data_IF_660216008972
#
_entry.id   IF_660216008972
#
_cell.length_a   1.000
_cell.length_b   1.000
_cell.length_c   1.000
_cell.angle_alpha   90.00
_cell.angle_beta   90.00
_cell.angle_gamma   90.00
#
_symmetry.space_group_name_H-M   'P 1'
#
loop_
_entity.id
_entity.type
_entity.pdbx_description
1 polymer ?
#
# COMPACT_ATOMS: atom_id res chain seq x y z
N UNK A 1 -18.82 6.58 -16.47
CA UNK A 1 -17.39 6.81 -15.54
C UNK A 1 -16.84 6.45 -16.81
N UNK A 2 -15.21 7.75 -16.83
CA UNK A 2 -14.61 7.01 -18.27
C UNK A 2 -13.35 5.95 -17.84
N UNK A 3 -13.40 4.55 -18.33
CA UNK A 3 -12.24 3.58 -17.58
C UNK A 3 -10.76 3.70 -18.07
N UNK A 4 -10.13 3.68 -17.78
CA UNK A 4 -8.75 3.91 -18.13
C UNK A 4 -8.44 3.50 -19.42
N UNK A 5 -8.68 1.99 -20.03
CA UNK A 5 -8.67 2.01 -21.46
C UNK A 5 -9.31 2.26 -22.12
N UNK A 6 -10.63 3.22 -22.04
CA UNK A 6 -11.22 4.14 -22.60
C UNK A 6 -11.11 5.63 -22.99
N UNK A 7 -9.94 6.53 -22.20
CA UNK A 7 -9.78 7.77 -21.79
C UNK A 7 -8.94 8.28 -23.32
N UNK A 8 -8.97 6.99 -24.51
CA UNK A 8 -7.95 7.08 -25.58
C UNK A 8 -9.28 7.50 -26.45
N UNK A 9 -10.18 7.01 -26.61
CA UNK A 9 -11.69 6.96 -27.30
C UNK A 9 -12.20 8.13 -27.58
N UNK A 10 -11.91 8.91 -26.31
CA UNK A 10 -12.69 9.98 -26.27
C UNK A 10 -11.82 11.33 -26.54
N UNK A 11 -10.72 11.44 -27.20
CA UNK A 11 -10.02 12.02 -27.36
C UNK A 11 -9.48 12.89 -28.89
N UNK A 12 -10.60 13.63 -29.41
CA UNK A 12 -9.92 14.03 -30.93
C UNK A 12 -8.34 14.30 -30.81
N UNK A 13 -8.19 13.87 -32.88
CA UNK A 13 -6.99 14.21 -33.16
C UNK A 13 -6.64 15.88 -32.96
N UNK A 14 -5.56 16.06 -32.62
CA UNK A 14 -5.43 17.32 -33.30
C UNK A 14 -5.10 17.64 -34.48
N UNK A 15 -4.57 16.78 -34.85
CA UNK A 15 -3.90 16.69 -36.45
C UNK A 15 -4.13 15.23 -36.77
N UNK A 16 -4.29 15.31 -38.27
CA UNK A 16 -3.99 13.80 -38.43
C UNK A 16 -3.15 13.91 -40.05
N UNK A 17 -2.45 12.88 -40.07
CA UNK A 17 -0.87 12.92 -41.12
C UNK A 17 -1.26 11.80 -42.32
N UNK A 18 -1.18 12.07 -42.89
CA UNK A 18 -0.09 10.54 -44.10
C UNK A 18 1.00 10.44 -43.90
N UNK A 19 1.30 9.36 -43.12
CA UNK A 19 3.19 9.37 -42.83
C UNK A 19 3.34 7.81 -43.63
N UNK A 20 4.46 8.18 -44.65
CA UNK A 20 4.92 7.03 -44.34
C UNK A 20 6.16 6.34 -43.86
N UNK A 21 5.44 4.83 -43.14
CA UNK A 21 6.47 4.00 -42.15
C UNK A 21 7.43 3.08 -42.77
N UNK A 22 8.61 3.44 -42.68
CA UNK A 22 9.85 2.93 -43.10
C UNK A 22 10.06 1.19 -42.48
N UNK A 23 10.86 0.94 -43.34
CA UNK A 23 11.28 -1.06 -42.73
C UNK A 23 12.08 -1.12 -41.34
N UNK A 24 12.63 0.33 -40.59
CA UNK A 24 13.23 0.85 -40.06
C UNK A 24 11.97 0.82 -38.39
N UNK A 25 10.70 0.60 -39.11
CA UNK A 25 9.94 1.30 -37.98
C UNK A 25 9.77 3.05 -37.34
N UNK A 26 10.24 3.61 -38.74
CA UNK A 26 10.25 5.41 -38.50
C UNK A 26 9.18 5.48 -39.68
N UNK A 27 8.33 6.74 -38.95
CA UNK A 27 7.68 7.80 -39.59
C UNK A 27 7.71 8.79 -39.38
N UNK A 28 8.54 9.43 -40.95
CA UNK A 28 8.85 11.03 -40.73
C UNK A 28 7.88 11.94 -40.72
N UNK A 29 7.91 12.84 -39.79
CA UNK A 29 7.16 14.30 -40.02
C UNK A 29 7.60 15.01 -41.50
N UNK A 30 6.22 15.50 -41.74
CA UNK A 30 6.47 16.29 -43.15
C UNK A 30 7.25 17.73 -42.51
N UNK A 31 8.22 18.58 -43.50
CA UNK A 31 8.99 19.27 -42.94
C UNK A 31 8.16 21.07 -42.33
N UNK A 32 6.69 20.85 -43.09
CA UNK A 32 5.89 21.97 -43.26
C UNK A 32 5.07 22.04 -41.83
N UNK A 33 4.98 20.91 -41.77
CA UNK A 33 4.13 20.23 -40.26
C UNK A 33 4.93 20.63 -39.40
N UNK A 34 6.04 19.93 -38.94
CA UNK A 34 7.22 20.20 -38.16
C UNK A 34 7.96 21.93 -37.90
N UNK A 35 7.79 22.91 -39.22
CA UNK A 35 8.05 24.11 -38.87
C UNK A 35 6.45 25.12 -38.22
N UNK A 36 5.13 24.58 -39.31
CA UNK A 36 4.06 24.88 -38.56
C UNK A 36 3.85 25.18 -37.08
N UNK A 37 4.17 23.63 -36.80
CA UNK A 37 3.91 23.21 -35.11
C UNK A 37 5.13 23.44 -34.32
N UNK A 38 6.46 24.25 -34.87
CA UNK A 38 7.32 24.50 -33.78
C UNK A 38 7.89 23.36 -33.03
N UNK A 39 7.98 22.20 -33.42
CA UNK A 39 8.28 20.88 -32.73
C UNK A 39 9.94 20.97 -33.13
N UNK A 40 10.86 20.51 -32.18
CA UNK A 40 11.41 19.83 -32.30
C UNK A 40 12.15 18.10 -31.18
N UNK A 41 13.19 18.20 -30.91
CA UNK A 41 13.56 16.86 -30.33
C UNK A 41 13.23 16.86 -28.54
N UNK A 42 12.98 18.12 -28.23
CA UNK A 42 12.26 18.52 -27.08
C UNK A 42 10.63 18.06 -26.72
N UNK A 43 10.06 16.96 -27.29
CA UNK A 43 9.04 16.87 -27.85
C UNK A 43 8.48 15.22 -27.52
N UNK A 44 7.32 15.31 -27.30
CA UNK A 44 6.34 14.02 -27.06
C UNK A 44 5.36 14.12 -27.75
N UNK A 45 5.31 13.30 -28.44
CA UNK A 45 3.76 12.81 -29.30
C UNK A 45 3.01 11.43 -28.95
N UNK A 46 1.99 11.52 -29.19
CA UNK A 46 0.65 10.91 -28.37
C UNK A 46 -0.14 11.03 -29.56
N UNK A 47 -0.15 10.02 -30.04
CA UNK A 47 -0.79 9.84 -31.64
C UNK A 47 -1.13 7.70 -31.32
N UNK A 48 -1.92 8.06 -31.97
CA UNK A 48 -3.20 6.24 -33.02
C UNK A 48 -2.72 6.57 -34.12
N UNK A 49 -2.91 5.28 -34.21
CA UNK A 49 -3.15 5.01 -35.90
C UNK A 49 -4.57 4.75 -36.64
N UNK A 50 -4.78 5.52 -37.51
CA UNK A 50 -6.62 5.75 -38.07
C UNK A 50 -7.04 4.47 -37.80
N UNK A 51 -6.61 3.32 -38.75
CA UNK A 51 -7.05 1.96 -39.13
C UNK A 51 -6.76 1.14 -37.51
N UNK A 52 -6.22 1.39 -37.11
CA UNK A 52 -6.17 0.48 -35.97
C UNK A 52 -6.23 0.88 -34.49
N UNK A 53 -7.48 1.99 -34.68
CA UNK A 53 -7.90 2.95 -33.18
C UNK A 53 -7.91 2.18 -31.97
N UNK A 54 -7.90 0.88 -31.38
CA UNK A 54 -7.26 0.95 -30.51
C UNK A 54 -5.66 0.97 -29.93
N UNK A 55 -4.64 1.56 -31.14
CA UNK A 55 -3.62 0.87 -30.90
C UNK A 55 -3.26 2.61 -30.78
N UNK A 56 -2.46 2.84 -29.50
CA UNK A 56 -1.96 4.45 -29.14
C UNK A 56 -0.98 3.65 -28.77
N UNK A 57 -0.13 5.10 -28.50
CA UNK A 57 1.39 5.02 -28.47
C UNK A 57 1.58 6.77 -28.37
N UNK A 58 3.15 6.75 -27.27
CA UNK A 58 3.71 7.95 -26.86
C UNK A 58 5.04 7.47 -27.53
N UNK A 59 5.57 8.64 -28.31
CA UNK A 59 7.27 8.37 -28.89
C UNK A 59 7.18 9.93 -28.48
N UNK A 60 8.58 10.14 -28.67
CA UNK A 60 10.25 11.03 -28.65
C UNK A 60 9.93 11.54 -29.97
N UNK A 61 9.83 12.72 -30.21
CA UNK A 61 10.33 13.19 -31.55
C UNK A 61 12.10 12.94 -31.79
N UNK A 62 12.46 12.67 -32.45
CA UNK A 62 13.82 12.21 -32.88
C UNK A 62 14.44 12.66 -34.22
N UNK A 63 15.41 13.28 -33.86
CA UNK A 63 16.17 14.06 -35.19
C UNK A 63 16.90 13.06 -35.68
N UNK A 64 16.77 13.09 -37.14
CA UNK A 64 17.63 12.26 -38.48
C UNK A 64 18.14 13.33 -39.17
N UNK A 65 19.69 13.41 -39.19
CA UNK A 65 20.25 14.20 -39.80
C UNK A 65 20.70 13.47 -41.24
N UNK A 66 20.21 13.67 -42.29
CA UNK A 66 21.02 12.53 -43.86
C UNK A 66 22.10 13.59 -44.18
N UNK A 67 22.79 12.89 -44.45
CA UNK A 67 23.97 13.55 -45.24
C UNK A 67 23.63 13.62 -46.70
N UNK A 68 23.08 14.82 -47.92
CA UNK A 68 22.69 14.34 -49.02
C UNK A 68 24.36 15.19 -49.75
N UNK A 69 24.77 13.96 -50.09
CA UNK A 69 26.17 14.87 -50.64
C UNK A 69 27.30 15.48 -50.48
N UNK A 70 28.22 16.92 -50.99
CA UNK A 70 29.19 16.80 -50.15
C UNK A 70 28.97 18.69 -49.16
N UNK A 71 27.49 19.16 -49.68
CA UNK A 71 27.66 19.82 -48.73
C UNK A 71 26.18 20.38 -48.43
N UNK A 72 25.13 19.29 -48.19
CA UNK A 72 23.67 19.58 -47.74
C UNK A 72 23.51 18.16 -46.18
N UNK A 73 23.14 19.06 -45.58
CA UNK A 73 22.80 18.61 -44.17
C UNK A 73 20.82 18.80 -44.15
N UNK A 74 20.14 17.81 -44.68
CA UNK A 74 18.60 17.96 -44.32
C UNK A 74 18.29 17.09 -42.96
N UNK A 75 18.15 18.01 -42.26
CA UNK A 75 17.33 17.25 -41.00
C UNK A 75 16.08 17.10 -40.48
N UNK A 76 15.77 16.07 -40.45
CA UNK A 76 14.23 15.47 -40.48
C UNK A 76 14.27 14.78 -39.25
N UNK A 77 12.83 14.99 -38.75
CA UNK A 77 12.07 14.76 -37.56
C UNK A 77 11.62 13.10 -37.54
N UNK A 78 11.83 12.61 -36.90
CA UNK A 78 10.99 11.33 -37.21
C UNK A 78 10.34 10.85 -35.85
N UNK A 79 9.51 10.14 -35.97
CA UNK A 79 8.59 8.99 -34.92
C UNK A 79 8.86 7.71 -34.99
N UNK A 80 9.82 7.14 -33.67
CA UNK A 80 10.45 5.38 -33.92
C UNK A 80 9.44 4.88 -33.05
N UNK A 81 8.84 3.62 -33.71
CA UNK A 81 8.15 2.59 -33.30
C UNK A 81 8.97 1.31 -32.94
N UNK A 82 8.66 1.35 -31.60
CA UNK A 82 9.36 -0.05 -31.00
C UNK A 82 8.95 -1.72 -31.89
N UNK A 83 10.23 -2.45 -32.30
CA UNK A 83 9.58 -4.08 -32.45
C UNK A 83 8.01 -4.36 -32.06
N UNK A 84 7.86 -3.86 -30.90
CA UNK A 84 6.69 -4.41 -30.27
C UNK A 84 5.60 -4.18 -30.39
N UNK A 85 5.72 -2.40 -31.51
CA UNK A 85 4.26 -2.26 -31.60
C UNK A 85 4.06 -2.26 -33.38
N UNK A 86 5.42 -2.42 -33.84
CA UNK A 86 5.44 -3.14 -35.60
C UNK A 86 4.80 -4.33 -35.23
N UNK A 87 4.96 -5.44 -34.49
CA UNK A 87 4.23 -6.55 -34.30
C UNK A 87 2.86 -6.50 -34.01
N UNK A 88 2.82 -5.94 -33.25
CA UNK A 88 0.91 -5.41 -33.11
C UNK A 88 0.63 -4.55 -34.24
N UNK A 89 0.78 -3.93 -34.70
CA UNK A 89 0.53 -3.11 -35.84
C UNK A 89 -0.22 -4.22 -36.67
N UNK A 90 0.74 -5.38 -37.36
CA UNK A 90 0.87 -6.32 -38.79
C UNK A 90 0.60 -5.96 -39.42
N UNK A 91 1.75 -4.83 -39.56
CA UNK A 91 1.47 -4.30 -41.05
C UNK A 91 2.22 -4.47 -42.46
N UNK A 92 2.08 -4.38 -43.19
CA UNK A 92 2.98 -5.02 -44.48
C UNK A 92 4.41 -3.66 -44.76
N UNK A 93 5.46 -3.84 -44.60
CA UNK A 93 6.39 -2.79 -44.44
C UNK A 93 7.26 -2.38 -45.91
N UNK A 94 7.40 -1.37 -46.25
CA UNK A 94 6.79 0.02 -45.74
C UNK A 94 5.48 0.22 -46.47
N UNK A 95 4.77 0.71 -45.14
CA UNK A 95 3.50 1.12 -45.52
C UNK A 95 3.13 2.89 -45.45
N UNK A 96 2.18 3.50 -46.26
CA UNK A 96 1.57 4.62 -45.83
C UNK A 96 0.58 4.27 -44.52
N UNK A 97 0.49 5.18 -43.38
CA UNK A 97 -0.51 5.24 -42.34
C UNK A 97 -0.85 6.68 -41.86
N UNK A 98 -2.24 6.50 -41.93
CA UNK A 98 -2.93 7.27 -41.10
C UNK A 98 -2.54 7.64 -39.71
N UNK A 99 -1.72 8.79 -39.15
CA UNK A 99 -1.11 9.00 -37.64
C UNK A 99 -2.04 10.27 -37.51
N UNK A 100 -2.61 9.78 -36.06
CA UNK A 100 -3.85 11.00 -35.54
C UNK A 100 -2.88 11.44 -34.43
N UNK A 101 -2.55 12.50 -33.87
CA UNK A 101 -1.46 12.84 -33.14
C UNK A 101 -2.96 13.67 -32.18
N UNK A 102 -3.00 12.94 -31.12
CA UNK A 102 -4.23 13.50 -30.38
C UNK A 102 -3.21 14.29 -29.18
N UNK A 103 -2.06 14.38 -29.00
CA UNK A 103 -1.03 15.73 -28.37
C UNK A 103 0.24 15.84 -28.46
N UNK A 104 0.21 17.21 -28.32
CA UNK A 104 1.95 17.50 -28.00
C UNK A 104 2.74 18.31 -26.96
N UNK A 105 3.24 17.40 -26.67
CA UNK A 105 3.86 18.36 -25.04
C UNK A 105 5.20 18.08 -25.21
N UNK A 106 5.33 19.51 -24.64
CA UNK A 106 7.09 20.04 -24.21
C UNK A 106 7.56 19.00 -23.49
N UNK A 107 8.71 18.23 -23.36
CA UNK A 107 9.40 17.69 -22.36
C UNK A 107 10.02 18.34 -21.07
N UNK A 108 9.61 18.00 -20.15
CA UNK A 108 9.17 18.43 -18.44
C UNK A 108 8.11 19.52 -18.73
N UNK A 109 7.20 19.59 -19.35
CA UNK A 109 6.39 20.25 -18.87
C UNK A 109 5.48 20.31 -17.97
N UNK A 110 5.31 21.01 -17.12
CA UNK A 110 4.00 20.62 -15.06
C UNK A 110 3.13 21.33 -16.15
N UNK A 111 1.83 19.99 -14.97
CA UNK A 111 0.43 20.22 -15.02
C UNK A 111 0.13 20.96 -13.54
N UNK A 112 -0.96 22.15 -14.25
CA UNK A 112 -1.08 23.20 -13.04
C UNK A 112 -1.85 22.47 -12.10
N UNK A 113 -1.34 22.96 -10.56
CA UNK A 113 -2.09 22.27 -9.54
C UNK A 113 -3.38 22.25 -9.57
N UNK A 114 -4.13 21.41 -9.00
CA UNK A 114 -5.96 21.62 -9.47
C UNK A 114 -6.16 20.70 -8.38
N UNK A 115 -7.09 21.52 -7.54
CA UNK A 115 -8.19 21.01 -6.39
C UNK A 115 -7.53 20.82 -4.69
N UNK A 116 -7.33 21.28 -3.46
CA UNK A 116 -6.82 20.99 -2.93
C UNK A 116 -7.58 19.68 -1.84
N UNK A 117 -8.42 19.13 -2.20
CA UNK A 117 -9.13 18.25 -1.53
C UNK A 117 -9.15 17.17 -1.71
N UNK A 118 -8.17 16.52 -2.40
CA UNK A 118 -7.78 15.33 -2.76
C UNK A 118 -6.11 15.14 -3.12
N UNK A 119 -5.87 14.12 -3.38
CA UNK A 119 -4.39 13.49 -2.93
C UNK A 119 -4.12 13.64 -4.53
N UNK A 120 -3.33 14.68 -5.57
CA UNK A 120 -2.77 14.98 -6.42
C UNK A 120 -1.87 13.71 -6.79
N UNK A 121 -1.78 12.73 -7.48
CA UNK A 121 -0.60 12.28 -8.19
C UNK A 121 0.61 13.12 -8.58
N UNK A 122 0.25 13.76 -9.01
CA UNK A 122 1.44 14.93 -10.17
C UNK A 122 2.66 15.30 -9.13
N UNK A 123 2.04 15.28 -7.90
CA UNK A 123 2.56 15.85 -6.60
C UNK A 123 4.20 14.97 -6.16
N UNK A 124 3.83 14.01 -6.69
CA UNK A 124 4.44 12.76 -6.80
C UNK A 124 5.70 12.09 -7.50
N UNK A 125 5.29 12.56 -8.52
CA UNK A 125 6.41 12.56 -9.72
C UNK A 125 7.16 13.35 -9.47
N UNK A 126 8.68 13.00 -9.96
CA UNK A 126 9.78 13.52 -10.44
C UNK A 126 9.88 14.68 -10.89
N UNK A 127 9.75 16.37 -10.68
CA UNK A 127 10.52 17.46 -11.38
C UNK A 127 11.73 17.20 -11.94
N UNK A 128 11.76 16.58 -13.00
CA UNK A 128 12.78 16.77 -14.34
C UNK A 128 12.81 15.89 -15.82
N UNK A 129 13.62 16.46 -16.14
CA UNK A 129 13.87 16.37 -17.63
C UNK A 129 13.64 14.48 -18.38
N UNK A 130 13.35 13.53 -17.15
CA UNK A 130 13.46 12.21 -17.22
C UNK A 130 11.83 12.09 -17.24
N UNK A 131 10.73 13.04 -16.76
CA UNK A 131 9.50 12.37 -16.58
C UNK A 131 8.49 13.62 -18.11
N UNK A 132 7.79 13.64 -18.49
CA UNK A 132 6.57 14.17 -19.26
C UNK A 132 5.24 13.92 -18.66
N UNK A 133 4.13 14.75 -18.67
CA UNK A 133 2.97 14.84 -18.15
C UNK A 133 2.09 15.31 -19.02
N UNK A 134 1.09 14.81 -19.54
CA UNK A 134 0.14 14.44 -20.45
C UNK A 134 -1.26 14.66 -19.56
N UNK A 135 -2.18 16.11 -19.49
CA UNK A 135 -3.42 15.72 -18.79
C UNK A 135 -4.07 15.03 -20.04
N UNK A 136 -5.25 13.92 -19.30
CA UNK A 136 -6.32 13.25 -20.02
C UNK A 136 -7.73 13.61 -20.08
N UNK A 137 -8.73 13.58 -20.48
CA UNK A 137 -9.85 13.91 -20.44
C UNK A 137 -10.37 13.02 -18.66
N UNK A 138 -11.09 13.27 -18.38
CA UNK A 138 -11.85 12.76 -16.90
C UNK A 138 -10.92 12.73 -16.01
N UNK A 139 -9.72 13.59 -15.73
CA UNK A 139 -8.99 13.90 -14.31
C UNK A 139 -7.76 12.39 -14.23
N UNK A 140 -7.53 12.08 -16.07
CA UNK A 140 -6.41 11.00 -15.85
C UNK A 140 -5.02 11.80 -16.51
N UNK A 141 -4.51 11.14 -16.05
CA UNK A 141 -2.62 11.56 -16.43
C UNK A 141 -2.03 10.30 -16.99
N UNK A 142 -1.35 10.65 -18.17
CA UNK A 142 -0.50 10.17 -18.89
C UNK A 142 0.65 10.20 -18.02
N UNK A 143 1.79 9.54 -17.86
CA UNK A 143 3.16 10.17 -17.16
C UNK A 143 4.12 9.22 -18.04
N UNK A 144 5.03 10.15 -18.85
CA UNK A 144 5.98 9.30 -19.61
C UNK A 144 7.50 9.41 -18.96
N UNK A 145 7.86 8.49 -18.90
CA UNK A 145 9.54 8.14 -18.39
C UNK A 145 10.38 7.66 -19.37
N UNK A 146 11.65 8.64 -18.99
CA UNK A 146 12.81 8.29 -20.02
C UNK A 146 14.53 8.37 -19.33
N UNK A 147 15.01 7.26 -19.43
CA UNK A 147 16.53 7.21 -18.78
C UNK A 147 17.18 6.97 -20.44
N UNK A 148 18.20 6.60 -20.20
CA UNK A 148 19.82 6.27 -21.41
C UNK A 148 18.83 4.87 -21.24
N UNK A 149 18.62 3.83 -21.65
CA UNK A 149 18.27 2.64 -21.69
C UNK A 149 17.13 2.54 -21.27
N UNK A 150 16.44 2.84 -20.97
CA UNK A 150 15.30 2.51 -20.88
C UNK A 150 14.08 3.50 -20.84
N UNK A 151 12.65 3.08 -20.59
CA UNK A 151 11.16 4.09 -21.22
C UNK A 151 9.83 3.32 -20.61
N UNK A 152 9.24 3.62 -19.89
CA UNK A 152 8.26 3.48 -19.57
C UNK A 152 6.88 4.80 -19.82
N UNK A 153 5.81 3.97 -19.94
CA UNK A 153 4.50 4.51 -19.86
C UNK A 153 3.22 4.41 -18.96
N UNK A 154 3.03 5.46 -18.25
CA UNK A 154 1.55 4.78 -17.39
C UNK A 154 0.38 5.56 -17.78
N UNK A 155 -0.83 5.66 -17.87
CA UNK A 155 -2.37 6.33 -17.50
C UNK A 155 -2.64 5.48 -16.48
N UNK A 156 -2.90 6.89 -15.13
CA UNK A 156 -3.62 6.81 -14.19
C UNK A 156 -4.53 7.50 -13.20
N UNK A 157 -5.18 7.70 -12.94
CA UNK A 157 -5.73 8.57 -12.25
C UNK A 157 -5.01 9.50 -11.72
N UNK A 158 -5.37 11.14 -11.78
CA UNK A 158 -4.36 12.06 -11.83
C UNK A 158 -5.29 12.48 -9.69
N UNK A 159 -6.53 12.43 -9.77
CA UNK A 159 -6.42 12.27 -7.99
C UNK A 159 -6.90 11.10 -7.70
N UNK A 160 -6.37 10.94 -6.02
CA UNK A 160 -7.05 9.76 -5.12
C UNK A 160 -7.40 9.93 -4.19
N UNK A 161 -8.33 9.21 -3.57
CA UNK A 161 -9.23 9.56 -2.41
C UNK A 161 -8.38 8.35 -1.76
N UNK A 162 -7.86 9.55 -0.35
CA UNK A 162 -6.88 8.51 0.67
C UNK A 162 -7.78 8.37 1.67
N UNK A 163 -8.31 7.04 2.31
CA UNK A 163 -9.36 6.46 2.71
C UNK A 163 -8.40 5.19 3.87
N UNK A 164 -8.85 4.66 4.45
CA UNK A 164 -8.41 3.88 5.39
C UNK A 164 -7.64 2.65 4.43
N UNK A 165 -8.08 2.08 3.64
CA UNK A 165 -7.87 0.77 2.76
C UNK A 165 -6.11 1.63 2.33
N UNK A 166 -6.02 2.68 1.37
CA UNK A 166 -5.13 3.63 1.09
C UNK A 166 -4.22 3.24 2.07
N UNK A 167 -4.32 4.32 3.43
CA UNK A 167 -3.33 4.38 4.47
C UNK A 167 -3.03 3.43 4.69
N UNK A 168 -3.54 1.96 5.24
CA UNK A 168 -3.09 0.65 5.19
C UNK A 168 -2.35 0.07 4.19
N UNK A 169 -2.43 0.22 2.94
CA UNK A 169 -1.48 -0.43 2.26
C UNK A 169 -0.03 0.55 1.74
N UNK A 170 -0.35 1.87 2.29
CA UNK A 170 1.19 2.53 2.15
C UNK A 170 1.92 2.02 3.41
N UNK A 171 0.93 1.89 4.38
CA UNK A 171 1.89 1.44 5.51
C UNK A 171 2.19 -0.19 5.39
N UNK A 172 1.73 -1.04 4.91
CA UNK A 172 1.84 -2.32 4.18
C UNK A 172 3.40 -2.31 3.29
N UNK A 173 3.27 -1.43 2.46
CA UNK A 173 4.25 -1.37 1.58
C UNK A 173 5.93 -0.26 1.71
N UNK A 174 5.33 0.42 3.42
CA UNK A 174 6.38 0.61 3.86
C UNK A 174 7.17 -0.22 4.62
N UNK A 175 6.83 -1.28 4.34
CA UNK A 175 7.27 -2.67 5.42
C UNK A 175 7.80 -3.47 4.46
N UNK A 176 6.82 -3.82 3.56
CA UNK A 176 7.46 -5.26 2.98
C UNK A 176 7.47 -4.83 1.49
N UNK A 177 7.33 -3.71 0.95
CA UNK A 177 7.35 -3.38 -0.74
C UNK A 177 9.10 -2.97 -1.01
N UNK A 178 8.73 -3.32 -2.23
CA UNK A 178 10.43 -2.91 -3.18
C UNK A 178 10.90 -1.29 -3.39
N UNK A 179 11.14 -0.91 -2.29
CA UNK A 179 11.98 0.65 -2.26
C UNK A 179 13.09 0.86 -2.50
N UNK A 180 13.71 0.37 -3.13
CA UNK A 180 15.12 0.33 -3.45
C UNK A 180 15.84 0.87 -5.03
N UNK A 181 15.13 -0.16 -5.67
CA UNK A 181 15.14 0.19 -7.19
C UNK A 181 14.17 1.08 -7.67
N UNK A 182 13.06 1.42 -7.01
CA UNK A 182 12.04 2.49 -7.96
C UNK A 182 11.81 1.51 -9.06
N UNK A 183 11.92 0.22 -9.45
CA UNK A 183 11.51 -0.17 -10.97
C UNK A 183 10.36 -0.66 -11.11
N UNK A 184 9.29 -1.21 -9.78
CA UNK A 184 8.28 -1.97 -9.76
C UNK A 184 7.47 -1.63 -8.69
N UNK A 185 6.14 -1.59 -8.84
CA UNK A 185 5.59 -1.33 -7.76
C UNK A 185 5.01 -2.69 -7.28
N UNK A 186 5.73 -3.30 -6.05
CA UNK A 186 5.45 -4.94 -5.58
C UNK A 186 5.88 -5.24 -3.87
N UNK A 187 5.35 -6.07 -3.44
CA UNK A 187 5.28 -6.76 -1.87
C UNK A 187 6.55 -8.06 -2.36
N UNK A 188 6.60 -8.74 -1.18
CA UNK A 188 6.76 -10.27 -0.58
C UNK A 188 6.04 -10.05 0.76
N UNK A 189 5.20 -11.23 0.36
CA UNK A 189 4.91 -11.65 1.83
C UNK A 189 4.01 -12.71 1.74
N UNK A 190 3.96 -13.73 2.52
CA UNK A 190 3.60 -15.28 2.94
C UNK A 190 2.72 -15.28 3.25
N UNK A 191 1.91 -14.45 3.34
CA UNK A 191 0.37 -14.37 3.57
C UNK A 191 -0.71 -13.69 2.53
N UNK A 192 -1.35 -14.98 1.78
CA UNK A 192 -2.13 -14.86 0.58
C UNK A 192 -3.38 -13.47 1.00
N UNK A 193 -4.08 -13.38 2.07
CA UNK A 193 -5.12 -12.44 1.97
C UNK A 193 -4.08 -10.96 1.83
N UNK A 194 -3.27 -10.54 2.60
CA UNK A 194 -2.30 -9.66 3.00
C UNK A 194 -2.02 -9.01 1.60
N UNK A 195 -1.43 -10.18 0.58
CA UNK A 195 -0.92 -9.80 -1.05
C UNK A 195 -2.21 -9.32 -1.49
N UNK A 196 -3.21 -10.23 -1.72
CA UNK A 196 -4.40 -9.80 -2.10
C UNK A 196 -5.02 -8.30 -1.28
N UNK A 197 -4.67 -7.71 -0.60
CA UNK A 197 -5.60 -6.74 0.20
C UNK A 197 -4.68 -5.63 -1.46
N UNK A 198 -3.35 -6.01 -1.01
CA UNK A 198 -2.04 -4.76 -1.79
C UNK A 198 -2.62 -5.00 -3.70
N UNK A 199 -2.98 -6.37 -4.14
CA UNK A 199 -3.51 -6.17 -5.40
C UNK A 199 -4.79 -5.22 -5.36
N UNK A 200 -5.65 -5.36 -4.24
CA UNK A 200 -6.47 -4.37 -4.59
C UNK A 200 -6.58 -2.71 -4.65
N UNK A 201 -5.46 -2.59 -4.11
CA UNK A 201 -4.93 -1.19 -3.53
C UNK A 201 -4.24 -0.74 -5.27
N UNK A 202 -3.92 -1.54 -5.90
CA UNK A 202 -3.50 -1.38 -6.69
C UNK A 202 -4.49 -1.37 -8.28
N UNK A 203 -5.04 -2.14 -7.87
CA UNK A 203 -6.75 -2.35 -8.89
C UNK A 203 -7.66 -0.78 -8.67
N UNK A 204 -8.16 -0.74 -7.70
CA UNK A 204 -8.76 0.03 -6.87
C UNK A 204 -8.11 1.66 -7.47
N UNK A 205 -7.22 1.96 -6.91
CA UNK A 205 -6.61 3.28 -6.83
C UNK A 205 -5.39 4.13 -7.91
N UNK A 206 -5.07 2.80 -9.15
CA UNK A 206 -4.51 3.22 -9.62
C UNK A 206 -5.19 2.64 -11.25
N UNK A 207 -5.86 1.64 -11.05
CA UNK A 207 -6.72 1.05 -12.20
C UNK A 207 -5.79 0.21 -13.28
N UNK A 208 -5.11 -0.47 -11.83
CA UNK A 208 -4.76 -2.16 -12.52
C UNK A 208 -5.60 -3.25 -12.73
N UNK A 209 -4.94 -4.20 -13.54
CA UNK A 209 -5.91 -5.38 -13.69
C UNK A 209 -4.73 -6.34 -13.60
N UNK A 210 -5.61 -7.76 -13.34
CA UNK A 210 -5.35 -9.05 -13.52
C UNK A 210 -3.94 -8.86 -13.97
N UNK A 211 -4.41 -9.07 -15.49
CA UNK A 211 -3.27 -9.60 -16.63
C UNK A 211 -1.80 -8.29 -16.47
N UNK A 212 -1.71 -7.50 -15.40
CA UNK A 212 -0.83 -6.27 -15.23
C UNK A 212 0.05 -7.01 -14.39
N UNK A 213 -0.35 -7.84 -13.01
CA UNK A 213 0.39 -8.27 -12.43
C UNK A 213 1.57 -9.27 -12.89
N UNK A 214 2.66 -9.83 -12.04
CA UNK A 214 3.31 -11.13 -11.71
C UNK A 214 3.43 -11.62 -10.47
N UNK A 215 3.68 -12.73 -10.74
CA UNK A 215 3.73 -13.52 -9.02
C UNK A 215 4.89 -14.32 -9.35
N UNK A 216 5.92 -14.04 -8.32
CA UNK A 216 7.03 -14.96 -8.24
C UNK A 216 6.87 -15.83 -6.83
N UNK A 217 6.49 -16.99 -6.85
CA UNK A 217 6.69 -17.93 -5.40
C UNK A 217 7.27 -18.60 -4.97
N UNK A 218 7.92 -18.30 -3.98
CA UNK A 218 9.28 -18.96 -3.43
C UNK A 218 9.08 -19.93 -2.61
N UNK A 219 9.54 -21.16 -2.70
CA UNK A 219 9.07 -22.02 -1.62
C UNK A 219 10.48 -23.14 -1.32
N UNK A 220 10.32 -23.89 -0.50
CA UNK A 220 11.33 -25.04 0.07
C UNK A 220 10.91 -26.21 -0.82
N UNK A 221 10.07 -26.90 -0.79
CA UNK A 221 9.79 -27.84 -1.63
C UNK A 221 8.26 -27.31 -2.36
N UNK A 222 8.50 -28.23 -3.48
CA UNK A 222 6.93 -28.08 -4.57
C UNK A 222 5.99 -28.56 -3.68
N UNK A 223 4.75 -28.44 -3.17
CA UNK A 223 3.75 -28.93 -2.65
C UNK A 223 2.72 -29.00 -3.84
N UNK A 224 1.79 -30.10 -4.18
CA UNK A 224 0.96 -29.99 -5.10
C UNK A 224 -0.21 -28.54 -5.33
N UNK A 225 -0.92 -28.50 -5.84
CA UNK A 225 -1.80 -27.48 -6.15
C UNK A 225 -1.41 -25.96 -5.50
N UNK A 226 0.20 -25.86 -5.86
CA UNK A 226 0.99 -24.43 -4.99
C UNK A 226 0.04 -23.18 -6.47
N UNK A 227 0.10 -23.61 -7.37
CA UNK A 227 -0.56 -22.65 -8.40
C UNK A 227 -1.58 -22.57 -8.59
N UNK A 228 -2.58 -23.54 -8.22
CA UNK A 228 -4.14 -23.57 -8.11
C UNK A 228 -4.12 -22.17 -6.87
N UNK A 229 -3.70 -22.42 -5.89
CA UNK A 229 -3.69 -21.86 -4.65
C UNK A 229 -3.53 -20.12 -4.86
N UNK A 230 -2.50 -20.17 -5.46
CA UNK A 230 -1.78 -18.81 -5.43
C UNK A 230 -3.42 -17.83 -6.99
N UNK A 231 -3.38 -18.69 -7.59
CA UNK A 231 -4.03 -18.41 -8.74
C UNK A 231 -5.45 -18.01 -7.97
N UNK A 232 -6.30 -18.64 -7.43
CA UNK A 232 -7.32 -18.42 -6.64
C UNK A 232 -7.31 -17.15 -5.75
N UNK A 233 -6.43 -17.30 -4.93
CA UNK A 233 -6.48 -16.40 -4.11
C UNK A 233 -6.28 -14.72 -4.55
N UNK A 234 -5.36 -14.60 -5.46
CA UNK A 234 -5.31 -13.41 -6.35
C UNK A 234 -5.88 -13.72 -7.57
N UNK A 235 -6.68 -14.23 -8.04
CA UNK A 235 -7.56 -14.13 -9.23
C UNK A 235 -6.03 -13.79 -10.33
N UNK A 236 -5.41 -14.45 -10.55
CA UNK A 236 -4.35 -14.04 -11.52
C UNK A 236 -4.24 -15.25 -12.37
N UNK A 237 -4.15 -14.77 -13.71
CA UNK A 237 -4.05 -15.90 -14.99
C UNK A 237 -2.42 -16.88 -14.80
N UNK A 238 -2.80 -18.13 -14.85
CA UNK A 238 -1.80 -19.21 -14.42
C UNK A 238 -0.15 -18.78 -15.37
N UNK A 239 -0.33 -17.89 -16.37
CA UNK A 239 0.90 -17.71 -16.87
C UNK A 239 1.64 -16.57 -16.08
N UNK A 240 0.88 -15.79 -15.12
CA UNK A 240 1.48 -14.70 -14.24
C UNK A 240 2.18 -15.51 -12.75
N UNK A 241 2.02 -16.73 -13.11
CA UNK A 241 2.82 -17.08 -12.11
C UNK A 241 3.58 -18.05 -12.37
N UNK A 242 5.26 -17.76 -11.19
CA UNK A 242 6.01 -18.57 -11.61
C UNK A 242 6.59 -18.82 -9.99
N UNK A 243 6.63 -20.49 -9.95
CA UNK A 243 6.88 -20.71 -8.79
C UNK A 243 8.43 -21.20 -9.00
N UNK A 244 9.31 -21.25 -8.46
CA UNK A 244 10.71 -21.39 -7.94
C UNK A 244 11.00 -22.05 -6.54
N UNK A 245 11.92 -23.22 -6.35
CA UNK A 245 12.44 -23.59 -5.45
C UNK A 245 13.73 -22.81 -4.64
N UNK A 246 13.70 -22.86 -3.62
CA UNK A 246 15.07 -21.90 -3.19
C UNK A 246 15.61 -22.96 -1.62
N UNK A 247 16.77 -23.24 -1.90
CA UNK A 247 17.70 -24.24 -1.18
C UNK A 247 17.89 -23.48 0.50
N UNK A 248 18.20 -22.18 0.23
CA UNK A 248 19.14 -21.62 1.38
C UNK A 248 17.92 -20.21 2.58
N UNK A 249 17.23 -20.71 2.46
CA UNK A 249 16.10 -19.64 3.13
C UNK A 249 14.43 -20.84 3.20
N UNK A 250 14.09 -20.56 5.05
CA UNK A 250 12.94 -21.49 5.27
C UNK A 250 12.05 -20.33 4.40
N UNK A 251 11.24 -20.55 3.44
CA UNK A 251 10.03 -19.93 3.90
C UNK A 251 9.10 -20.22 4.62
N UNK A 252 8.40 -19.00 5.21
CA UNK A 252 7.79 -18.79 6.34
C UNK A 252 6.58 -19.38 6.89
N UNK A 253 5.93 -20.08 5.52
CA UNK A 253 4.34 -20.54 5.15
C UNK A 253 4.65 -22.14 4.26
N UNK A 254 3.78 -22.87 4.43
CA UNK A 254 3.79 -23.96 3.27
C UNK A 254 3.32 -23.82 1.97
N UNK A 255 2.30 -22.37 1.65
CA UNK A 255 2.48 -21.94 0.26
C UNK A 255 3.17 -20.92 -0.33
N UNK A 256 4.64 -20.46 0.68
CA UNK A 256 6.04 -20.08 0.45
C UNK A 256 5.50 -18.72 0.60
N UNK A 257 6.59 -17.51 0.04
CA UNK A 257 6.96 -16.33 0.00
C UNK A 257 6.51 -16.02 -1.42
N UNK A 258 5.37 -15.32 -1.38
CA UNK A 258 4.89 -14.46 -2.86
C UNK A 258 5.28 -13.08 -3.36
N UNK A 259 6.16 -12.94 -4.13
CA UNK A 259 6.36 -11.52 -4.63
C UNK A 259 5.57 -11.02 -5.44
N UNK A 260 4.68 -10.74 -5.56
CA UNK A 260 3.56 -9.70 -6.05
C UNK A 260 4.24 -8.37 -6.79
N UNK A 261 4.30 -8.03 -8.52
CA UNK A 261 5.41 -7.11 -9.22
C UNK A 261 4.44 -6.68 -10.23
N UNK A 262 3.85 -5.55 -9.99
CA UNK A 262 4.01 -4.70 -11.55
C UNK A 262 5.19 -4.20 -11.84
N UNK A 263 5.17 -4.53 -12.71
CA UNK A 263 7.02 -3.55 -13.71
C UNK A 263 6.75 -2.73 -14.14
N UNK A 264 6.46 -1.16 -13.14
CA UNK A 264 6.52 0.24 -13.64
C UNK A 264 7.18 1.27 -13.10
N UNK A 265 8.49 1.60 -13.57
CA UNK A 265 9.19 2.41 -13.06
C UNK A 265 8.51 3.99 -12.47
N UNK A 266 7.48 4.28 -12.98
CA UNK A 266 6.36 5.40 -12.82
C UNK A 266 5.67 5.22 -11.59
N UNK A 267 5.16 3.75 -11.38
CA UNK A 267 4.52 3.61 -10.66
C UNK A 267 5.20 3.28 -8.98
N UNK A 268 5.87 2.74 -9.54
CA UNK A 268 7.11 2.56 -8.46
C UNK A 268 7.91 3.54 -7.84
N UNK A 269 8.18 4.98 -8.44
CA UNK A 269 9.06 5.75 -8.07
C UNK A 269 7.36 7.07 -7.46
N UNK A 270 6.13 6.68 -7.96
CA UNK A 270 5.33 7.55 -7.52
C UNK A 270 4.62 7.04 -6.03
N UNK A 271 4.79 5.75 -6.12
CA UNK A 271 4.56 5.11 -4.64
C UNK A 271 6.08 5.29 -3.53
N UNK A 272 7.09 5.07 -3.94
CA UNK A 272 8.25 5.65 -2.67
C UNK A 272 8.20 7.10 -2.96
N UNK A 273 7.63 8.11 -3.01
CA UNK A 273 7.70 9.48 -2.66
C UNK A 273 6.46 9.55 -2.11
N UNK A 274 4.91 9.06 -2.23
CA UNK A 274 3.85 9.08 -1.24
C UNK A 274 4.20 8.36 0.32
N UNK A 275 5.15 7.12 0.30
CA UNK A 275 4.96 6.59 1.48
C UNK A 275 6.27 7.31 2.46
N UNK A 276 7.04 8.26 1.67
CA UNK A 276 8.27 8.82 2.56
C UNK A 276 7.55 10.19 2.28
N UNK A 277 6.58 10.93 2.26
CA UNK A 277 5.87 12.22 2.08
C UNK A 277 5.79 12.52 3.35
N UNK A 278 6.45 13.05 4.37
CA UNK A 278 6.24 13.22 6.10
C UNK A 278 4.93 14.48 5.78
N UNK A 279 5.07 15.14 4.56
CA UNK A 279 3.96 16.17 4.63
C UNK A 279 2.40 15.39 4.48
N UNK A 280 2.26 14.43 3.73
CA UNK A 280 1.06 13.36 3.76
C UNK A 280 0.69 12.86 4.96
N UNK A 281 1.72 12.13 5.71
CA UNK A 281 1.89 11.38 6.56
C UNK A 281 1.34 12.46 8.29
N UNK A 282 1.62 13.90 8.30
CA UNK A 282 1.52 14.96 9.25
C UNK A 282 0.05 15.26 9.38
N UNK A 283 -0.70 15.21 7.58
CA UNK A 283 -1.52 15.67 7.49
C UNK A 283 -3.04 14.55 7.85
N UNK A 284 -2.64 13.19 8.05
CA UNK A 284 -3.79 12.52 8.05
C UNK A 284 -4.48 12.54 9.57
N UNK A 285 -5.59 12.32 9.90
CA UNK A 285 -6.57 12.49 11.28
C UNK A 285 -5.42 11.26 12.23
N UNK A 286 -5.81 10.78 12.97
CA UNK A 286 -6.13 9.72 14.02
C UNK A 286 -6.47 8.74 13.32
N UNK A 287 -7.51 8.32 13.00
CA UNK A 287 -8.08 7.22 12.04
C UNK A 287 -7.16 6.89 11.27
N UNK A 288 -7.06 7.60 10.28
CA UNK A 288 -6.12 7.33 8.91
C UNK A 288 -4.72 7.00 9.37
N UNK A 289 -3.80 7.95 10.75
CA UNK A 289 -2.53 7.07 10.92
C UNK A 289 -2.81 5.60 11.40
N UNK A 290 -3.92 5.46 12.08
CA UNK A 290 -4.15 4.21 12.52
C UNK A 290 -3.99 3.31 11.61
N UNK A 291 -4.61 3.20 10.94
CA UNK A 291 -5.09 2.27 9.17
C UNK A 291 -3.67 2.23 9.03
N UNK A 292 -2.64 3.51 8.34
CA UNK A 292 -1.01 3.06 8.25
C UNK A 292 -0.39 2.25 9.11
N UNK A 293 -0.76 2.64 10.60
CA UNK A 293 0.24 1.83 11.47
C UNK A 293 -0.48 0.52 11.23
N UNK A 294 -1.70 0.03 11.38
CA UNK A 294 -1.57 -1.39 10.99
C UNK A 294 -1.35 -2.00 9.65
N UNK A 295 -1.43 -1.60 8.54
CA UNK A 295 -0.31 -1.93 7.59
C UNK A 295 1.25 -1.85 7.89
N UNK A 296 1.86 -1.18 8.56
CA UNK A 296 2.97 -1.36 9.13
C UNK A 296 3.31 -2.20 9.93
N UNK A 297 2.25 -2.51 10.50
CA UNK A 297 2.30 -3.87 11.71
C UNK A 297 2.36 -4.76 11.03
N UNK A 298 1.40 -4.89 10.03
CA UNK A 298 1.24 -6.28 9.14
C UNK A 298 2.25 -6.83 8.53
N UNK A 299 3.58 -5.80 8.19
CA UNK A 299 4.86 -6.06 7.46
C UNK A 299 5.53 -6.78 8.43
N UNK A 300 6.21 -5.51 9.51
CA UNK A 300 7.14 -5.19 10.13
C UNK A 300 7.03 -5.70 11.65
N UNK A 301 5.66 -5.69 11.79
CA UNK A 301 5.44 -5.83 13.04
C UNK A 301 5.60 -7.17 14.06
N UNK A 302 5.89 -7.34 15.21
CA UNK A 302 6.37 -8.11 16.25
C UNK A 302 5.86 -7.75 17.56
N UNK A 303 5.38 -9.29 18.00
CA UNK A 303 5.16 -9.51 19.60
C UNK A 303 5.48 -10.45 20.03
N UNK A 304 6.59 -10.41 20.98
CA UNK A 304 7.48 -10.63 21.99
C UNK A 304 7.12 -10.83 23.35
N UNK A 305 7.86 -12.07 24.07
CA UNK A 305 8.36 -12.30 25.23
C UNK A 305 9.70 -12.25 25.71
N UNK A 306 9.73 -10.18 25.88
CA UNK A 306 11.08 -10.42 26.87
C UNK A 306 11.27 -9.82 28.29
N UNK A 307 12.50 -10.55 28.86
CA UNK A 307 12.73 -10.16 30.60
C UNK A 307 11.39 -10.28 31.09
N UNK A 308 10.77 -11.23 31.24
CA UNK A 308 8.96 -11.28 31.93
C UNK A 308 7.81 -10.49 31.20
N UNK A 309 8.22 -9.68 30.74
CA UNK A 309 6.74 -8.60 30.13
C UNK A 309 6.48 -8.84 28.06
N UNK A 310 5.18 -8.49 27.87
CA UNK A 310 5.00 -8.32 26.45
C UNK A 310 5.76 -7.08 26.16
N UNK A 311 6.15 -7.20 24.83
CA UNK A 311 6.90 -6.34 23.86
C UNK A 311 6.20 -6.51 22.78
N UNK A 312 5.58 -5.23 21.99
CA UNK A 312 4.91 -5.19 20.84
C UNK A 312 5.89 -3.74 20.29
N UNK A 313 6.43 -4.22 18.78
CA UNK A 313 7.14 -3.55 18.11
C UNK A 313 7.12 -3.44 16.80
N UNK A 314 8.26 -2.36 16.03
CA UNK A 314 7.68 -2.29 14.53
C UNK A 314 9.58 -2.23 14.58
N UNK A 315 9.84 -3.17 13.50
CA UNK A 315 11.45 -2.79 13.04
C UNK A 315 11.16 -1.86 12.06
N UNK A 316 12.50 -1.25 11.80
CA UNK A 316 12.48 -0.27 10.38
C UNK A 316 13.98 0.13 10.36
N UNK A 317 13.90 0.61 9.06
CA UNK A 317 15.29 1.44 9.01
C UNK A 317 15.88 2.81 9.02
N UNK A 318 16.64 2.76 9.45
CA UNK A 318 16.69 4.79 10.01
C UNK A 318 15.96 5.60 9.11
N UNK A 319 16.07 5.41 7.81
CA UNK A 319 15.02 6.28 7.38
C UNK A 319 13.44 6.31 7.34
N UNK A 320 13.06 5.50 7.76
CA UNK A 320 11.67 4.62 8.20
C UNK A 320 10.98 5.19 9.71
N UNK A 321 12.20 5.10 10.45
CA UNK A 321 12.12 5.56 12.24
C UNK A 321 11.22 6.79 12.36
N UNK A 322 11.53 7.96 11.78
CA UNK A 322 10.61 8.97 11.77
C UNK A 322 9.14 8.68 11.57
N UNK A 323 9.33 8.05 10.46
CA UNK A 323 7.48 8.26 10.01
C UNK A 323 6.98 7.10 10.90
N UNK A 324 7.62 5.86 11.39
CA UNK A 324 7.28 5.25 12.64
C UNK A 324 6.72 5.36 13.72
N UNK A 325 7.76 6.08 14.34
CA UNK A 325 7.74 7.14 15.77
C UNK A 325 6.59 8.14 15.44
N UNK A 326 6.17 9.01 14.45
CA UNK A 326 5.10 9.83 14.50
C UNK A 326 4.06 8.85 14.53
N UNK A 327 3.39 8.19 13.53
CA UNK A 327 2.49 7.22 13.48
C UNK A 327 2.11 6.71 14.76
N UNK A 328 3.21 6.33 15.71
CA UNK A 328 3.42 5.68 17.06
C UNK A 328 2.38 6.44 18.17
N UNK A 329 3.15 8.01 18.16
CA UNK A 329 2.96 8.60 19.12
C UNK A 329 1.59 9.83 18.82
N UNK A 330 0.71 9.27 17.68
CA UNK A 330 -0.12 10.02 16.79
C UNK A 330 -1.00 9.29 17.88
N UNK A 331 -1.00 8.15 17.72
CA UNK A 331 -2.03 6.46 17.75
C UNK A 331 -2.35 6.33 19.16
N UNK A 332 -1.04 5.73 19.92
CA UNK A 332 -0.70 5.37 21.32
C UNK A 332 -0.84 6.06 22.09
N UNK A 333 -1.71 6.27 23.49
CA UNK A 333 -1.51 6.71 24.49
C UNK A 333 -0.07 6.88 25.34
N UNK A 334 0.63 6.43 24.89
CA UNK A 334 2.37 6.79 25.35
C UNK A 334 2.96 6.53 24.24
N UNK A 335 4.73 7.07 24.78
CA UNK A 335 5.55 7.20 23.97
C UNK A 335 6.16 5.85 24.23
N UNK A 336 6.91 5.40 22.94
CA UNK A 336 7.52 4.36 22.77
C UNK A 336 9.03 4.32 23.06
N UNK A 337 9.49 3.27 23.62
CA UNK A 337 11.13 2.98 23.23
C UNK A 337 11.67 2.87 22.38
N UNK A 338 12.47 3.13 21.54
CA UNK A 338 13.64 2.57 20.41
C UNK A 338 14.78 2.51 20.73
N UNK A 339 15.09 1.28 20.14
CA UNK A 339 16.61 0.42 20.54
C UNK A 339 17.04 0.58 18.98
N UNK A 340 18.11 0.46 18.30
CA UNK A 340 19.02 0.00 17.75
C UNK A 340 19.41 -1.09 17.97
N UNK A 341 19.20 -2.12 17.49
CA UNK A 341 19.51 -3.52 16.70
C UNK A 341 21.00 -4.05 15.40
N UNK A 342 21.98 -4.70 16.23
CA UNK A 342 23.15 -5.33 14.80
C UNK A 342 22.27 -6.72 14.84
N UNK A 343 21.93 -6.77 14.04
CA UNK A 343 21.56 -8.31 13.72
C UNK A 343 22.87 -8.18 12.30
N UNK A 344 22.04 -8.80 10.69
CA UNK A 344 23.05 -8.59 9.56
C UNK A 344 23.13 -7.33 9.08
N UNK A 345 22.26 -6.41 9.37
CA UNK A 345 21.48 -4.84 9.16
C UNK A 345 21.77 -3.94 10.61
N UNK A 346 22.13 -2.85 10.57
CA UNK A 346 21.63 -1.83 11.49
C UNK A 346 19.36 -1.43 11.04
N UNK A 347 19.52 -2.17 12.31
CA UNK A 347 17.99 -2.00 12.33
C UNK A 347 17.68 -1.27 13.07
N UNK A 348 16.25 -0.40 13.54
CA UNK A 348 16.11 0.38 14.64
C UNK A 348 14.52 -0.67 15.44
N UNK A 349 13.93 -0.48 16.14
CA UNK A 349 13.13 -1.35 16.66
C UNK A 349 12.53 0.08 18.01
N UNK A 350 11.31 0.12 17.02
CA UNK A 350 10.42 0.84 18.28
C UNK A 350 8.80 0.37 18.90
N UNK A 351 8.99 0.26 19.88
CA UNK A 351 8.15 -0.75 21.16
C UNK A 351 7.65 -0.33 22.35
N UNK A 352 6.69 -1.16 22.34
CA UNK A 352 6.05 -0.96 23.45
C UNK A 352 6.00 -1.97 24.67
N UNK A 353 6.09 -1.90 25.85
CA UNK A 353 6.25 -2.80 26.59
C UNK A 353 4.86 -2.87 27.73
N UNK A 354 4.72 -4.25 27.94
CA UNK A 354 4.00 -4.39 29.31
C UNK A 354 1.87 -4.57 29.31
N UNK A 355 1.69 -4.80 30.18
CA UNK A 355 0.21 -5.38 30.06
C UNK A 355 -0.66 -3.88 29.63
N UNK A 356 -0.15 -2.73 30.30
CA UNK A 356 -1.26 -1.78 30.10
C UNK A 356 -1.11 -1.09 28.53
N UNK A 357 0.11 -1.50 27.44
CA UNK A 357 0.14 -1.34 26.37
C UNK A 357 -0.53 -2.01 25.80
N UNK A 358 -0.33 -3.46 26.14
CA UNK A 358 -1.01 -4.71 25.48
C UNK A 358 -2.53 -3.95 25.13
N UNK A 359 -2.53 -4.17 26.52
CA UNK A 359 -4.41 -4.48 26.63
C UNK A 359 -4.59 -3.33 25.57
N UNK A 360 -4.28 -2.03 25.16
CA UNK A 360 -4.83 -0.52 24.34
C UNK A 360 -4.64 -1.25 22.81
N UNK A 361 -3.18 -2.27 22.57
CA UNK A 361 -3.28 -2.92 21.20
C UNK A 361 -4.05 -3.66 21.66
N UNK A 362 -4.96 -4.31 21.99
CA UNK A 362 -6.03 -5.66 22.07
C UNK A 362 -7.11 -4.64 21.90
N UNK A 363 -7.38 -3.79 22.49
CA UNK A 363 -8.76 -3.04 22.50
C UNK A 363 -8.64 -2.34 21.01
N UNK A 364 -7.69 -1.47 20.73
CA UNK A 364 -7.94 -0.92 19.41
C UNK A 364 -7.70 -1.52 17.98
N UNK A 365 -7.67 -2.96 18.07
CA UNK A 365 -6.84 -3.83 16.84
C UNK A 365 -6.23 -3.46 16.41
N UNK A 366 -4.63 -3.15 17.57
CA UNK A 366 -3.66 -3.76 16.45
C UNK A 366 -3.32 -4.78 16.24
N UNK A 367 -2.35 -4.88 15.02
CA UNK A 367 -2.50 -6.58 14.34
C UNK A 367 -3.68 -7.46 13.63
N UNK A 368 -4.52 -6.32 13.90
CA UNK A 368 -5.84 -7.00 13.71
C UNK A 368 -5.74 -8.16 12.13
N UNK A 369 -4.96 -7.91 10.73
CA UNK A 369 -5.34 -8.22 10.30
C UNK A 369 -3.70 -9.62 9.89
N UNK A 370 -2.80 -9.21 10.71
CA UNK A 370 -2.19 -10.77 11.01
C UNK A 370 -2.35 -11.40 12.01
N UNK A 371 -3.23 -12.10 11.91
CA UNK A 371 -4.11 -13.37 12.76
C UNK A 371 -2.92 -13.75 13.94
N UNK A 372 -1.85 -14.66 13.22
CA UNK A 372 -0.80 -15.20 14.24
C UNK A 372 -0.08 -14.17 15.36
N UNK A 373 0.19 -12.80 14.92
CA UNK A 373 0.71 -12.33 15.46
C UNK A 373 -0.59 -11.74 16.69
N UNK A 374 -1.68 -11.10 15.97
CA UNK A 374 -2.85 -11.02 16.61
C UNK A 374 -3.00 -12.05 18.57
N UNK A 375 -3.18 -13.23 18.08
CA UNK A 375 -3.06 -14.13 18.31
C UNK A 375 -2.17 -14.85 19.76
N UNK A 376 -1.08 -14.24 18.81
CA UNK A 376 0.70 -14.57 19.90
C UNK A 376 0.13 -12.99 21.33
N UNK A 377 -0.41 -11.90 20.73
CA UNK A 377 -0.43 -11.02 21.55
C UNK A 377 -1.85 -11.33 22.85
N UNK A 378 -2.75 -11.55 22.26
CA UNK A 378 -4.07 -12.12 22.93
C UNK A 378 -3.46 -13.01 23.91
N UNK A 379 -2.78 -14.60 23.78
CA UNK A 379 -2.11 -15.66 24.56
C UNK A 379 -1.13 -15.30 25.45
N UNK A 380 -0.14 -14.11 25.13
CA UNK A 380 1.02 -13.59 26.16
C UNK A 380 -0.29 -12.68 27.30
N UNK A 381 -0.83 -11.69 26.49
CA UNK A 381 -1.84 -10.98 27.45
C UNK A 381 -2.26 -11.99 28.93
N UNK A 382 -2.87 -13.15 28.15
CA UNK A 382 -4.03 -13.98 29.24
C UNK A 382 -2.69 -14.54 30.20
N UNK A 383 -1.64 -15.05 29.56
CA UNK A 383 -0.33 -15.73 30.72
C UNK A 383 -0.40 -14.67 31.42
N UNK A 384 -0.14 -13.21 31.52
CA UNK A 384 0.43 -12.23 32.60
C UNK A 384 -0.52 -11.37 32.95
N UNK A 385 -1.97 -11.28 32.75
CA UNK A 385 -2.71 -10.77 33.47
C UNK A 385 -4.45 -12.04 33.61
N UNK A 386 -3.85 -13.15 34.44
CA UNK A 386 -4.96 -13.90 34.54
C UNK A 386 -5.96 -13.71 35.61
N UNK A 387 -5.20 -12.79 37.02
CA UNK A 387 -5.91 -12.03 37.57
C UNK A 387 -7.51 -11.17 37.25
N UNK A 388 -6.83 -10.45 36.45
CA UNK A 388 -7.75 -9.47 35.89
C UNK A 388 -8.86 -9.92 34.90
N UNK A 389 -8.49 -11.42 34.53
CA UNK A 389 -9.33 -11.78 33.22
C UNK A 389 -10.24 -12.77 34.27
N UNK A 390 -9.92 -13.07 35.03
CA UNK A 390 -10.78 -13.98 36.00
C UNK A 390 -11.83 -12.94 36.67
N UNK A 391 -11.51 -12.39 37.40
CA UNK A 391 -13.10 -11.32 37.62
C UNK A 391 -13.82 -10.85 36.48
N UNK A 392 -12.99 -10.73 35.14
CA UNK A 392 -14.10 -9.91 33.86
C UNK A 392 -15.17 -11.16 33.62
N UNK A 393 -13.84 -12.55 33.72
CA UNK A 393 -15.07 -13.61 33.05
C UNK A 393 -16.00 -13.94 34.36
N UNK A 394 -16.09 -13.86 35.50
CA UNK A 394 -17.33 -14.16 36.87
C UNK A 394 -19.01 -13.05 35.90
N UNK A 395 -18.19 -11.79 35.82
CA UNK A 395 -18.77 -9.81 35.93
C UNK A 395 -19.65 -10.77 34.90
N UNK A 396 -19.03 -11.29 33.45
CA UNK A 396 -19.60 -11.84 32.47
C UNK A 396 -21.17 -12.71 32.84
N UNK A 397 -20.87 -13.37 33.61
CA UNK A 397 -21.81 -14.42 33.72
C UNK A 397 -23.09 -13.83 35.04
N UNK A 398 -22.80 -12.95 35.55
CA UNK A 398 -23.60 -12.40 36.92
C UNK A 398 -22.90 -11.02 37.62
N UNK A 399 -23.67 -10.21 37.63
CA UNK A 399 -23.40 -8.92 38.82
C UNK A 399 -23.09 -9.76 40.03
N UNK A 400 -21.89 -9.10 40.35
CA UNK A 400 -21.64 -9.58 41.39
C UNK A 400 -21.00 -8.84 42.63
N UNK A 401 -21.36 -9.05 43.94
CA UNK A 401 -20.78 -8.32 44.77
C UNK A 401 -19.27 -8.32 45.57
N UNK A 402 -18.56 -6.92 46.49
CA UNK A 402 -17.28 -7.68 47.39
C UNK A 402 -17.05 -8.74 47.45
N UNK A 403 -18.04 -8.81 48.55
CA UNK A 403 -18.29 -10.28 48.84
C UNK A 403 -18.01 -11.70 48.64
N UNK A 404 -19.12 -11.54 47.44
CA UNK A 404 -18.92 -12.69 46.60
C UNK A 404 -17.38 -12.57 46.27
N UNK A 405 -16.37 -12.06 45.49
CA UNK A 405 -15.25 -11.67 45.50
C UNK A 405 -14.59 -12.56 46.09
N UNK A 406 -14.60 -11.96 47.15
CA UNK A 406 -13.33 -12.25 48.37
C UNK A 406 -13.71 -13.50 48.98
N UNK A 407 -14.94 -14.43 48.82
CA UNK A 407 -15.16 -15.30 48.99
C UNK A 407 -14.59 -16.42 48.18
N UNK A 408 -14.83 -15.91 46.81
CA UNK A 408 -14.17 -16.60 45.52
C UNK A 408 -13.02 -17.05 44.95
N UNK A 409 -12.18 -15.59 45.94
CA UNK A 409 -10.83 -15.51 45.07
C UNK A 409 -10.39 -16.08 46.29
N UNK A 410 -10.38 -16.17 48.16
CA UNK A 410 -10.10 -16.14 48.68
C UNK A 410 -9.02 -15.22 49.36
N UNK A 411 -9.37 -13.94 48.86
CA UNK A 411 -8.77 -12.49 49.20
C UNK A 411 -9.50 -11.62 50.09
N UNK A 412 -8.78 -10.60 50.26
CA UNK A 412 -9.16 -9.31 51.58
C UNK A 412 -10.06 -8.84 50.51
N UNK A 413 -11.08 -7.57 51.80
CA UNK A 413 -11.79 -6.85 50.91
C UNK A 413 -10.55 -5.68 49.89
N UNK A 414 -9.75 -5.63 50.59
CA UNK A 414 -9.05 -4.21 49.95
C UNK A 414 -8.29 -4.98 49.05
N UNK A 415 -7.87 -6.30 48.64
CA UNK A 415 -7.16 -6.54 47.43
C UNK A 415 -8.59 -6.60 46.59
N UNK A 416 -9.65 -7.05 46.51
CA UNK A 416 -11.20 -6.72 45.74
C UNK A 416 -11.20 -5.39 45.15
N UNK A 417 -10.84 -4.73 45.96
CA UNK A 417 -11.74 -2.92 46.09
C UNK A 417 -10.11 -2.26 45.13
N UNK A 418 -8.79 -3.03 45.46
CA UNK A 418 -7.98 -2.61 44.32
C UNK A 418 -7.88 -3.15 43.02
N UNK A 419 -8.30 -3.96 42.60
CA UNK A 419 -8.84 -4.63 41.63
C UNK A 419 -9.90 -4.24 40.86
N UNK A 420 -11.29 -3.81 41.40
CA UNK A 420 -12.60 -3.51 41.06
C UNK A 420 -12.22 -1.84 41.32
N UNK A 421 -11.25 -1.34 41.97
CA UNK A 421 -10.81 0.14 41.08
C UNK A 421 -10.01 0.46 39.94
N UNK A 422 -9.19 -0.71 40.04
CA UNK A 422 -8.33 -0.83 38.90
C UNK A 422 -9.63 -0.87 37.36
N UNK A 423 -10.24 -1.50 37.29
CA UNK A 423 -11.42 -2.11 36.41
C UNK A 423 -12.36 -1.26 35.56
N UNK A 424 -12.41 -0.49 37.06
CA UNK A 424 -13.64 0.95 37.15
C UNK A 424 -13.06 1.67 35.87
N UNK A 425 -11.65 2.04 36.57
CA UNK A 425 -10.63 3.28 36.15
C UNK A 425 -10.89 3.06 34.56
N UNK A 426 -10.86 1.80 33.97
CA UNK A 426 -10.51 1.47 32.94
C UNK A 426 -11.79 1.04 32.12
N UNK A 427 -12.98 1.82 32.81
CA UNK A 427 -14.07 1.91 31.95
C UNK A 427 -14.89 0.24 31.73
N UNK A 428 -13.80 -0.57 31.98
CA UNK A 428 -14.96 -2.16 32.19
C UNK A 428 -15.75 -2.44 33.08
N UNK A 429 -15.50 -1.79 34.06
CA UNK A 429 -16.92 -2.27 35.42
C UNK A 429 -17.37 -0.93 35.73
N UNK A 430 -18.77 -0.86 35.92
CA UNK A 430 -19.12 -0.29 37.65
C UNK A 430 -19.86 -1.33 38.27
N UNK A 431 -20.29 -0.04 39.03
CA UNK A 431 -21.10 -0.54 39.85
C UNK A 431 -22.46 0.40 40.85
N UNK A 432 -23.33 -0.18 41.31
CA UNK A 432 -24.39 0.46 41.92
C UNK A 432 -24.30 -0.07 43.27
N UNK A 433 -24.40 0.84 44.09
CA UNK A 433 -24.63 0.72 45.50
C UNK A 433 -26.33 0.02 46.02
N UNK A 434 -26.30 -1.37 46.20
CA UNK A 434 -27.92 -1.71 46.45
C UNK A 434 -27.41 -1.94 48.28
N UNK A 435 -29.11 -1.29 49.01
CA UNK A 435 -29.20 -1.31 50.57
C UNK A 435 -29.49 -2.66 50.84
N UNK A 436 -28.37 -3.74 51.32
CA UNK A 436 -28.77 -5.39 51.92
C UNK A 436 -29.67 -5.17 53.48
N UNK A 437 -30.47 -6.14 54.02
CA UNK A 437 -30.83 -5.88 54.78
C UNK A 437 -30.24 -7.18 55.68
N UNK A 438 -29.58 -7.27 57.15
CA UNK A 438 -29.59 -8.25 57.61
C UNK A 438 -30.05 -7.85 58.60
N UNK A 439 -31.41 -8.37 59.24
CA UNK A 439 -32.10 -8.11 60.32
C UNK A 439 -32.94 -6.82 60.23
N UNK A 440 -32.66 -6.08 61.54
CA UNK A 440 -32.87 -4.88 61.89
C UNK A 440 -31.61 -3.59 60.93
N UNK A 441 -30.46 -4.00 60.74
CA UNK A 441 -29.15 -3.17 60.27
C UNK A 441 -29.70 -3.43 58.76
N UNK A 442 -29.23 -2.23 57.82
CA UNK A 442 -28.86 -2.04 56.79
C UNK A 442 -27.72 -1.87 56.29
N UNK A 443 -27.02 -2.49 55.28
CA UNK A 443 -25.29 -2.14 54.77
C UNK A 443 -25.22 -1.88 53.71
N UNK A 444 -24.77 -1.14 52.86
CA UNK A 444 -24.37 -0.73 51.12
C UNK A 444 -23.58 -1.92 50.91
N UNK A 445 -24.09 -2.57 49.92
CA UNK A 445 -23.13 -3.55 48.92
C UNK A 445 -22.98 -2.80 47.77
N UNK A 446 -21.83 -2.65 47.57
CA UNK A 446 -21.03 -2.76 46.14
C UNK A 446 -21.68 -4.06 45.24
N UNK A 447 -22.36 -3.84 44.19
CA UNK A 447 -22.70 -4.99 42.74
C UNK A 447 -22.18 -4.28 41.63
N UNK A 448 -21.45 -5.13 41.62
CA UNK A 448 -20.49 -4.70 39.98
C UNK A 448 -20.89 -5.50 39.18
N UNK A 449 -20.62 -4.59 37.76
CA UNK A 449 -21.23 -5.26 36.30
C UNK A 449 -20.44 -4.76 35.18
N UNK A 450 -20.83 -5.42 34.34
CA UNK A 450 -19.93 -5.42 33.27
C UNK A 450 -20.36 -3.44 32.44
N UNK A 451 -19.30 -3.29 31.54
CA UNK A 451 -19.70 -2.18 31.07
C UNK A 451 -19.58 -2.44 29.30
N UNK A 452 -20.23 -2.15 28.27
CA UNK A 452 -20.57 -1.87 26.93
C UNK A 452 -19.10 -2.40 26.83
N UNK A 453 -18.07 -1.75 26.67
CA UNK A 453 -16.43 -1.56 26.98
C UNK A 453 -15.86 -3.02 27.56
N UNK A 454 -16.52 -3.49 28.83
CA UNK A 454 -16.03 -4.73 29.09
C UNK A 454 -17.02 -5.92 28.42
N UNK A 455 -18.00 -5.79 27.99
CA UNK A 455 -18.79 -6.72 27.18
C UNK A 455 -17.63 -7.30 25.90
N UNK A 456 -17.41 -5.73 24.84
CA UNK A 456 -16.48 -5.76 24.39
C UNK A 456 -14.83 -6.58 24.34
N UNK A 457 -14.76 -6.68 25.48
CA UNK A 457 -12.92 -6.56 26.14
C UNK A 457 -13.54 -8.50 26.14
N UNK A 458 -14.53 -8.74 26.85
CA UNK A 458 -14.72 -10.65 26.66
C UNK A 458 -14.70 -11.11 25.29
N UNK A 459 -15.54 -10.23 24.59
CA UNK A 459 -15.80 -10.87 23.09
C UNK A 459 -14.35 -11.19 22.50
N UNK A 460 -13.62 -10.16 22.54
CA UNK A 460 -12.15 -10.24 22.09
C UNK A 460 -11.40 -11.04 22.29
N UNK A 461 -11.39 -11.10 23.75
CA UNK A 461 -10.62 -11.97 24.86
C UNK A 461 -10.87 -13.63 24.57
N UNK A 462 -12.88 -13.87 23.99
CA UNK A 462 -12.99 -15.47 24.44
C UNK A 462 -12.70 -15.82 25.76
N UNK A 463 -13.37 -14.59 26.58
CA UNK A 463 -13.63 -15.25 28.01
C UNK A 463 -15.07 -15.94 28.54
#
# INVERSE_FOLDING_TARGET
MIKKEDVWKYEEPTHTLNLRLQKCGMLRLPLKFVKKVGINENYVFLFRIFNKKYFYSTSKLSKNTQKSGKNYQTTHYVIRLSKKVLDKLNLVLPSSVDVEIIKIVKIGNKLSKLNPNRLDLVDFIPNNKKFTLVDRIGNWITVYYRSKGSSSVLTLPRFVKVDELFCWNLGFYLAEGDKSTKCCFGISNSEGYLVKMFKNFGEKYFGLKNYNWFCDVKVKSFCFGLDSYWENELSLIKNKIKIRKIKNKPPLSEYGNCCLRFHNKILGTIIVNLVYSMNLIKSLDKDLSFAFLRGLQAGDGTVMKKSGCIEMAISCQKRELNIANHLILKVCSKKPFIRKSHTCDVVWIIFHRGLCMAREYILNGHFQEHKSRRNKLIKLYKKFAPVELDYIKILKENDCTSKYFQDRFNKTHTSVDIMMTKLYKLGFVKFNNKKEFNGRRFYNSRNFYLTTLGNKYVKIMNL
#
